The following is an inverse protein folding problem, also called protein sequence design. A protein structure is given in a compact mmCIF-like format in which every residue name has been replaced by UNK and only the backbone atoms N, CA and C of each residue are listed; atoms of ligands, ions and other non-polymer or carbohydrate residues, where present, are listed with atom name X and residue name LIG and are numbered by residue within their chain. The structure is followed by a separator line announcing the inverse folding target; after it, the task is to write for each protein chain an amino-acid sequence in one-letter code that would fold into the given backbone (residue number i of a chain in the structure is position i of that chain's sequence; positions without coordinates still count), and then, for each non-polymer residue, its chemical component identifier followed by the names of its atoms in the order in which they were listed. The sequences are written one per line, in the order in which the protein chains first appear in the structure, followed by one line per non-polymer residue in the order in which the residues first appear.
data_IF_967270667603
#
_entry.id   IF_967270667603
#
_cell.length_a   1.000
_cell.length_b   1.000
_cell.length_c   1.000
_cell.angle_alpha   90.00
_cell.angle_beta   90.00
_cell.angle_gamma   90.00
#
_symmetry.space_group_name_H-M   'P 1'
#
loop_
_entity.id
_entity.type
_entity.pdbx_description
1 polymer ?
#
# COMPACT_ATOMS: atom_id res chain seq x y z
N UNK A 1 -9.49 5.37 -14.32
CA UNK A 1 -9.30 6.67 -14.01
C UNK A 1 -10.62 7.40 -13.93
N UNK A 2 -12.02 6.66 -13.21
CA UNK A 2 -13.48 7.79 -13.65
C UNK A 2 -13.82 7.71 -12.24
N UNK A 3 -13.99 6.68 -11.07
CA UNK A 3 -14.59 7.63 -10.05
C UNK A 3 -13.88 8.10 -9.01
N UNK A 4 -12.69 8.71 -9.01
CA UNK A 4 -12.64 9.88 -8.05
C UNK A 4 -12.88 11.06 -8.79
N UNK A 5 -13.38 10.92 -10.41
CA UNK A 5 -13.44 12.29 -10.98
C UNK A 5 -15.02 12.68 -10.46
N UNK A 6 -16.06 11.39 -10.61
CA UNK A 6 -17.36 11.77 -10.43
C UNK A 6 -17.38 11.94 -8.67
N UNK A 7 -16.94 11.34 -8.10
CA UNK A 7 -17.08 11.62 -6.69
C UNK A 7 -16.36 13.07 -6.86
N UNK A 8 -15.46 13.41 -7.27
CA UNK A 8 -14.99 15.06 -6.60
C UNK A 8 -16.11 15.85 -7.27
N UNK A 9 -17.10 15.77 -8.88
CA UNK A 9 -17.68 16.53 -9.33
C UNK A 9 -19.16 16.55 -8.58
N UNK A 10 -19.82 15.02 -7.96
CA UNK A 10 -20.37 15.29 -7.18
C UNK A 10 -20.51 16.38 -5.86
N UNK A 11 -19.25 16.17 -5.49
CA UNK A 11 -18.73 16.88 -3.98
C UNK A 11 -18.86 18.52 -4.11
N UNK A 12 -18.45 18.80 -5.75
CA UNK A 12 -18.35 20.21 -6.31
C UNK A 12 -19.62 21.08 -6.88
N UNK A 13 -20.41 20.41 -6.76
CA UNK A 13 -21.83 20.37 -7.03
C UNK A 13 -22.74 20.65 -6.14
N UNK A 14 -22.66 19.60 -5.48
CA UNK A 14 -23.59 19.88 -4.29
C UNK A 14 -22.95 20.73 -2.67
N UNK A 15 -21.98 21.14 -3.01
CA UNK A 15 -21.21 21.95 -1.61
C UNK A 15 -20.81 21.05 -0.78
N UNK A 16 -20.39 20.21 -0.54
CA UNK A 16 -20.02 19.43 0.29
C UNK A 16 -18.70 19.39 0.82
N UNK A 17 -18.16 18.81 2.02
CA UNK A 17 -17.36 18.69 2.42
C UNK A 17 -16.48 17.27 2.17
N UNK A 18 -15.29 17.20 1.60
CA UNK A 18 -14.56 16.18 1.15
C UNK A 18 -13.50 16.35 2.21
N UNK A 19 -13.30 15.04 3.15
CA UNK A 19 -12.25 14.14 4.21
C UNK A 19 -11.74 12.80 3.46
N UNK A 20 -10.09 13.45 2.88
CA UNK A 20 -9.92 12.06 2.47
C UNK A 20 -9.16 11.50 3.53
N UNK A 21 -9.21 9.85 3.65
CA UNK A 21 -8.89 9.05 4.56
C UNK A 21 -8.03 8.33 4.07
N UNK A 22 -6.36 8.35 4.47
CA UNK A 22 -5.35 7.51 3.56
C UNK A 22 -5.69 6.44 4.95
N UNK A 23 -5.87 5.00 4.58
CA UNK A 23 -5.79 3.97 5.01
C UNK A 23 -4.82 3.05 5.09
N UNK A 24 -3.62 3.65 5.81
CA UNK A 24 -2.64 3.15 6.36
C UNK A 24 -2.26 1.68 6.45
N UNK A 25 -3.56 0.57 6.92
CA UNK A 25 -3.64 -0.33 7.56
C UNK A 25 -4.69 -0.80 6.25
N UNK A 26 -5.26 -0.67 4.89
CA UNK A 26 -6.12 -1.38 4.11
C UNK A 26 -5.30 -2.42 3.65
N UNK A 27 -3.87 -2.79 3.49
CA UNK A 27 -3.18 -3.60 2.71
C UNK A 27 -2.53 -4.30 3.82
N UNK A 28 -2.65 -4.40 5.56
CA UNK A 28 -1.86 -4.79 6.15
C UNK A 28 -3.41 -6.16 6.83
N UNK A 29 -4.20 -5.67 6.40
CA UNK A 29 -5.31 -7.03 6.52
C UNK A 29 -5.97 -8.16 5.01
N UNK A 30 -5.01 -8.22 4.19
CA UNK A 30 -5.31 -8.98 3.54
C UNK A 30 -4.43 -10.10 3.12
N UNK A 31 -5.13 -11.15 3.70
CA UNK A 31 -4.51 -12.48 3.84
C UNK A 31 -4.07 -12.56 2.57
N UNK A 32 -2.32 -13.15 2.58
CA UNK A 32 -1.75 -13.03 1.19
C UNK A 32 -1.82 -14.78 1.06
N UNK A 33 -2.42 -15.67 0.15
CA UNK A 33 -2.05 -16.88 -0.22
C UNK A 33 -0.20 -17.07 -0.66
N UNK A 34 0.02 -16.00 -0.69
CA UNK A 34 1.22 -16.52 -2.09
C UNK A 34 2.42 -16.04 -0.73
N UNK A 35 4.18 -16.82 -0.74
CA UNK A 35 5.01 -16.28 -0.34
C UNK A 35 5.60 -15.30 -1.39
N UNK A 36 5.72 -13.90 -0.59
CA UNK A 36 6.27 -12.87 -1.61
C UNK A 36 8.07 -12.56 -0.83
N UNK A 37 9.07 -12.50 -1.25
CA UNK A 37 10.05 -11.98 -1.28
C UNK A 37 10.66 -10.57 -1.62
N UNK A 38 11.50 -9.93 -0.96
CA UNK A 38 11.71 -8.95 -1.89
C UNK A 38 13.27 -8.75 -0.85
N UNK A 39 14.26 -7.51 -1.67
CA UNK A 39 15.54 -7.56 -1.19
C UNK A 39 15.55 -6.73 -0.25
N UNK A 40 16.61 -6.61 0.84
CA UNK A 40 16.38 -6.27 2.19
C UNK A 40 16.37 -4.66 2.02
N UNK A 41 15.54 -4.07 2.53
CA UNK A 41 15.66 -2.55 2.85
C UNK A 41 17.09 -1.72 3.41
N UNK A 42 17.05 -0.70 3.03
CA UNK A 42 18.52 -0.07 2.96
C UNK A 42 18.04 0.58 4.64
N UNK A 43 19.10 -0.11 5.32
CA UNK A 43 19.28 0.35 7.12
C UNK A 43 18.93 -1.47 7.50
N UNK A 44 18.19 -2.05 6.75
CA UNK A 44 18.54 -3.64 7.12
C UNK A 44 19.07 -4.34 6.78
N UNK A 45 19.61 -4.57 5.53
CA UNK A 45 20.71 -5.08 5.66
C UNK A 45 21.85 -5.67 6.78
N UNK A 46 22.07 -6.72 6.81
CA UNK A 46 22.67 -7.67 7.90
C UNK A 46 24.62 -7.77 7.28
N UNK A 47 26.02 -7.37 7.49
CA UNK A 47 26.41 -7.19 7.33
C UNK A 47 27.04 -8.49 7.39
N UNK A 48 27.79 -9.01 6.11
CA UNK A 48 28.24 -10.92 6.11
C UNK A 48 26.83 -11.68 5.43
N UNK A 49 25.58 -11.07 5.71
CA UNK A 49 24.09 -11.42 4.89
C UNK A 49 23.45 -10.64 4.05
N UNK A 50 24.38 -10.12 3.33
CA UNK A 50 24.04 -9.11 2.11
C UNK A 50 23.10 -9.46 1.03
N UNK A 51 23.35 -10.82 0.88
CA UNK A 51 22.32 -12.07 0.09
C UNK A 51 20.67 -12.15 0.16
N UNK A 52 20.17 -12.27 1.48
CA UNK A 52 19.79 -12.28 2.55
C UNK A 52 18.29 -11.68 1.78
N UNK A 53 16.96 -11.97 1.68
CA UNK A 53 15.79 -11.58 1.56
C UNK A 53 14.91 -11.56 2.58
N UNK A 54 13.70 -10.61 2.53
CA UNK A 54 12.57 -10.09 2.87
C UNK A 54 11.91 -11.06 3.34
N UNK A 55 11.24 -11.72 3.82
CA UNK A 55 9.53 -12.55 3.56
C UNK A 55 8.57 -11.45 4.05
N UNK A 56 7.87 -11.14 3.64
CA UNK A 56 6.84 -10.24 3.33
C UNK A 56 5.92 -11.22 3.56
N UNK A 57 5.56 -10.57 5.67
CA UNK A 57 4.09 -11.46 6.13
C UNK A 57 2.89 -10.54 5.58
N UNK A 58 2.88 -9.89 4.92
CA UNK A 58 1.36 -8.54 5.02
C UNK A 58 2.17 -8.16 3.17
N UNK A 59 0.59 -8.07 2.59
CA UNK A 59 1.28 -7.06 1.49
C UNK A 59 1.43 -5.62 1.13
N UNK A 60 2.34 -4.85 0.91
CA UNK A 60 2.78 -3.54 0.51
C UNK A 60 1.52 -2.85 -0.29
N UNK A 61 1.96 -1.75 -0.17
CA UNK A 61 0.92 -0.51 -0.91
C UNK A 61 1.54 -0.94 -2.50
N UNK A 62 0.80 -0.87 -3.14
CA UNK A 62 1.01 -0.98 -5.14
C UNK A 62 1.09 -2.00 -5.40
N UNK A 63 1.29 -3.20 -4.76
CA UNK A 63 1.78 -4.75 -5.52
C UNK A 63 0.26 -5.18 -6.25
N UNK A 64 0.50 -5.08 -7.36
CA UNK A 64 -0.27 -5.52 -8.53
C UNK A 64 -0.01 -6.95 -8.51
#
# INVERSE_FOLDING_TARGET
MTAIIIVLSIVAVEDLYLEQMDVNIAFLHGDFNEELYMMQPWGYIVISNEDLVSRLRRSLYGLK
#
